data_IF_512813798780
#
_entry.id   IF_512813798780
#
_cell.length_a   1.000
_cell.length_b   1.000
_cell.length_c   1.000
_cell.angle_alpha   90.00
_cell.angle_beta   90.00
_cell.angle_gamma   90.00
#
_symmetry.space_group_name_H-M   'P 1'
#
loop_
_entity.id
_entity.type
_entity.pdbx_description
1 polymer ?
#
# COMPACT_ATOMS: atom_id res chain seq x y z
N UNK A 1 -26.01 13.61 7.97
CA UNK A 1 -25.19 12.05 7.20
C UNK A 1 -23.49 12.83 7.60
N UNK A 2 -22.71 11.63 7.42
CA UNK A 2 -21.24 11.72 7.91
C UNK A 2 -20.92 10.89 6.49
N UNK A 3 -19.84 11.32 5.57
CA UNK A 3 -18.95 10.21 5.80
C UNK A 3 -17.83 9.78 6.23
N UNK A 4 -17.41 8.75 6.62
CA UNK A 4 -16.54 7.66 7.19
C UNK A 4 -15.62 7.24 7.09
N UNK A 5 -14.00 7.55 6.77
CA UNK A 5 -13.38 6.78 6.69
C UNK A 5 -12.77 6.24 7.96
N UNK A 6 -12.06 5.16 7.57
CA UNK A 6 -11.57 4.16 9.02
C UNK A 6 -10.28 3.61 8.66
N UNK A 7 -9.30 3.29 9.27
CA UNK A 7 -7.79 3.26 8.93
C UNK A 7 -7.40 2.35 10.60
N UNK A 8 -6.08 1.40 10.23
CA UNK A 8 -6.00 0.82 11.58
C UNK A 8 -4.67 1.61 11.74
N UNK A 9 -3.85 1.56 12.61
CA UNK A 9 -2.99 2.18 12.80
C UNK A 9 -1.98 1.52 14.11
N UNK A 10 -1.00 1.10 13.19
CA UNK A 10 -0.31 -0.04 14.31
C UNK A 10 1.13 1.02 14.59
N UNK A 11 1.47 0.83 15.96
CA UNK A 11 2.52 1.25 16.71
C UNK A 11 3.64 0.65 17.51
N UNK A 12 4.78 0.73 17.56
CA UNK A 12 5.76 -0.44 18.33
C UNK A 12 5.65 -0.67 19.83
N UNK A 13 5.30 0.62 20.05
CA UNK A 13 5.16 0.69 21.32
C UNK A 13 4.09 2.62 21.78
N UNK A 14 3.39 2.41 22.63
CA UNK A 14 2.26 3.44 23.09
C UNK A 14 2.74 3.45 24.45
N UNK A 15 3.06 4.37 25.33
CA UNK A 15 2.92 4.23 26.56
C UNK A 15 1.97 4.92 27.58
N UNK A 16 0.82 5.26 26.83
CA UNK A 16 -0.39 5.68 27.17
C UNK A 16 -1.29 4.38 27.41
N UNK A 17 -2.26 4.31 28.75
CA UNK A 17 -3.19 4.11 28.73
C UNK A 17 -4.52 4.41 27.77
N UNK A 18 -4.00 4.86 26.49
CA UNK A 18 -4.87 4.86 24.97
C UNK A 18 -6.22 4.08 24.98
N UNK A 19 -7.25 3.83 25.98
CA UNK A 19 -8.53 3.29 25.04
C UNK A 19 -8.67 3.84 24.63
N UNK A 20 -9.60 4.74 24.55
CA UNK A 20 -10.40 5.10 23.47
C UNK A 20 -10.72 6.82 23.51
N UNK A 21 -10.49 7.92 22.38
CA UNK A 21 -10.57 9.12 22.94
C UNK A 21 -10.94 9.58 21.44
N UNK A 22 -11.32 11.12 21.44
CA UNK A 22 -11.84 11.76 20.06
C UNK A 22 -10.71 12.74 19.77
N UNK A 23 -10.19 13.04 19.08
CA UNK A 23 -9.65 14.33 17.89
C UNK A 23 -10.46 15.39 17.79
N UNK A 24 -10.41 16.58 17.05
CA UNK A 24 -11.05 17.35 16.34
C UNK A 24 -9.98 18.42 15.77
N UNK A 25 -10.44 18.55 14.41
CA UNK A 25 -9.85 19.16 13.42
C UNK A 25 -11.16 20.11 12.52
N UNK A 26 -11.39 21.31 13.14
CA UNK A 26 -12.65 21.47 12.75
C UNK A 26 -13.18 20.65 13.23
N UNK A 27 -14.06 20.90 11.58
CA UNK A 27 -15.44 20.16 11.11
C UNK A 27 -14.91 18.51 10.86
N UNK A 28 -14.02 18.01 11.59
CA UNK A 28 -13.31 16.13 11.34
C UNK A 28 -13.36 15.97 12.87
N UNK A 29 -13.72 14.89 12.91
CA UNK A 29 -13.43 13.87 14.32
C UNK A 29 -12.66 12.81 13.70
N UNK A 30 -11.58 12.68 14.68
CA UNK A 30 -10.99 11.01 14.75
C UNK A 30 -11.27 10.70 15.84
N UNK A 31 -12.40 9.57 16.26
CA UNK A 31 -12.01 8.21 17.40
C UNK A 31 -11.22 7.60 17.37
N UNK A 32 -10.47 7.24 18.14
CA UNK A 32 -9.36 6.43 18.53
C UNK A 32 -9.55 5.60 19.40
N UNK A 33 -9.59 3.85 19.03
CA UNK A 33 -10.09 3.11 19.88
C UNK A 33 -9.07 2.35 19.71
N UNK A 34 -8.56 1.62 20.97
CA UNK A 34 -7.55 0.57 20.78
C UNK A 34 -8.13 -0.86 20.61
N UNK A 35 -7.79 -1.68 19.92
CA UNK A 35 -8.46 -2.75 19.54
C UNK A 35 -7.74 -3.95 20.42
N UNK A 36 -6.37 -4.02 19.77
CA UNK A 36 -5.68 -5.18 20.31
C UNK A 36 -4.24 -4.87 20.16
N UNK A 37 -3.41 -6.12 21.39
CA UNK A 37 -1.73 -5.91 21.01
C UNK A 37 -1.51 -6.88 20.16
N UNK A 38 -0.44 -6.89 19.57
CA UNK A 38 -0.25 -8.20 18.58
C UNK A 38 1.26 -8.19 18.24
N UNK A 39 2.18 -9.37 18.92
CA UNK A 39 3.37 -9.71 18.33
C UNK A 39 4.22 -8.45 18.68
N UNK A 40 4.07 -7.42 19.93
CA UNK A 40 4.62 -6.54 20.35
C UNK A 40 4.34 -5.17 19.86
N UNK A 41 3.17 -5.08 18.92
CA UNK A 41 2.64 -3.69 17.95
C UNK A 41 1.31 -3.71 18.92
N UNK A 42 1.15 -2.39 19.57
CA UNK A 42 -0.34 -2.02 19.33
C UNK A 42 -0.95 -1.33 18.39
N UNK A 43 -2.49 -2.14 18.20
CA UNK A 43 -3.07 -1.41 16.80
C UNK A 43 -4.03 -0.91 17.69
N UNK A 44 -4.54 0.39 16.89
CA UNK A 44 -5.73 1.25 17.15
C UNK A 44 -6.44 1.49 15.99
N UNK A 45 -7.80 1.24 16.04
CA UNK A 45 -8.86 1.92 14.90
C UNK A 45 -8.96 3.23 14.61
N UNK A 46 -9.17 4.11 13.93
CA UNK A 46 -9.49 5.65 13.59
C UNK A 46 -10.45 5.28 12.93
N UNK A 47 -11.55 6.53 13.39
CA UNK A 47 -12.58 6.40 13.08
C UNK A 47 -12.75 8.01 12.44
N UNK A 48 -12.61 8.82 11.19
CA UNK A 48 -12.27 10.27 11.24
C UNK A 48 -13.52 10.08 10.11
N UNK A 49 -14.20 11.23 10.72
CA UNK A 49 -16.15 11.43 10.06
C UNK A 49 -15.89 12.94 10.01
N UNK A 50 -16.78 13.30 8.85
CA UNK A 50 -16.92 14.66 8.78
C UNK A 50 -18.55 14.71 8.58
N UNK A 51 -19.28 15.48 8.77
CA UNK A 51 -20.53 15.92 8.19
C UNK A 51 -20.95 16.27 6.67
N UNK A 52 -21.73 15.98 5.92
CA UNK A 52 -21.98 16.10 4.61
C UNK A 52 -22.79 17.31 4.37
N UNK A 53 -22.83 18.38 3.85
CA UNK A 53 -23.71 19.27 3.79
C UNK A 53 -24.95 19.12 3.22
N UNK A 54 -24.80 18.30 2.19
CA UNK A 54 -25.60 17.56 1.33
C UNK A 54 -25.99 15.92 1.05
N UNK A 55 -26.82 15.31 0.15
CA UNK A 55 -26.97 14.11 -0.01
C UNK A 55 -25.71 13.67 -0.93
N UNK A 56 -24.75 12.68 -0.58
CA UNK A 56 -24.20 12.15 -1.85
C UNK A 56 -25.17 12.07 -3.50
N UNK A 57 -24.13 12.02 -4.30
CA UNK A 57 -24.77 11.72 -5.35
C UNK A 57 -25.16 10.40 -5.64
N UNK A 58 -25.71 9.94 -6.39
CA UNK A 58 -26.22 8.88 -6.97
C UNK A 58 -26.46 8.55 -8.08
N UNK A 59 -25.83 7.01 -8.36
CA UNK A 59 -25.52 7.17 -9.76
C UNK A 59 -27.24 6.13 -10.22
N UNK A 60 -27.25 5.95 -11.91
CA UNK A 60 -28.67 5.43 -12.38
C UNK A 60 -29.01 3.82 -11.57
N UNK A 61 -28.26 3.11 -11.12
CA UNK A 61 -28.01 2.35 -10.35
C UNK A 61 -28.31 2.18 -9.00
N UNK A 62 -28.46 3.04 -8.61
CA UNK A 62 -28.82 3.33 -7.35
C UNK A 62 -27.60 3.64 -6.21
N UNK A 63 -26.44 3.25 -6.39
CA UNK A 63 -25.08 3.49 -6.15
C UNK A 63 -24.73 4.68 -5.61
N UNK A 64 -24.52 4.89 -4.30
CA UNK A 64 -23.98 6.20 -3.68
C UNK A 64 -22.79 6.60 -3.47
N UNK A 65 -22.17 7.59 -4.30
CA UNK A 65 -21.05 7.76 -4.88
C UNK A 65 -20.27 8.68 -3.56
N UNK A 66 -19.26 7.72 -3.43
CA UNK A 66 -18.51 8.58 -2.74
C UNK A 66 -17.65 9.93 -2.91
N UNK A 67 -17.78 11.06 -1.82
CA UNK A 67 -17.13 12.19 -2.46
C UNK A 67 -15.64 12.32 -2.27
N UNK A 68 -14.78 12.37 -3.29
CA UNK A 68 -13.36 12.27 -2.89
C UNK A 68 -12.67 13.00 -2.65
N UNK A 69 -13.23 14.38 -2.82
CA UNK A 69 -12.42 15.77 -1.84
C UNK A 69 -12.58 15.22 -0.50
N UNK A 70 -13.99 15.14 0.41
CA UNK A 70 -14.03 15.15 1.87
C UNK A 70 -13.18 13.24 1.76
N UNK A 71 -13.45 12.10 1.07
CA UNK A 71 -12.55 11.38 1.85
C UNK A 71 -11.21 11.66 2.02
N UNK A 72 -10.22 12.62 0.99
CA UNK A 72 -9.10 12.80 0.76
C UNK A 72 -8.77 13.72 1.88
N UNK A 73 -9.48 14.45 2.36
CA UNK A 73 -9.29 15.30 3.16
C UNK A 73 -9.32 14.35 4.64
N UNK A 74 -10.34 13.41 5.08
CA UNK A 74 -10.43 12.59 5.99
C UNK A 74 -9.19 11.98 6.08
N UNK A 75 -8.24 11.28 5.18
CA UNK A 75 -7.37 10.54 5.10
C UNK A 75 -6.06 11.43 5.52
N UNK A 76 -5.73 12.67 4.76
CA UNK A 76 -4.69 13.57 5.29
C UNK A 76 -4.81 13.56 7.16
N UNK A 77 -6.06 13.34 7.61
CA UNK A 77 -6.66 14.22 8.81
C UNK A 77 -6.26 12.64 9.47
N UNK A 78 -6.19 11.53 9.40
CA UNK A 78 -5.98 10.03 9.78
C UNK A 78 -4.22 9.65 9.77
N UNK A 79 -3.73 10.70 8.57
CA UNK A 79 -1.95 10.47 8.84
C UNK A 79 -1.57 11.28 9.53
N UNK A 80 -2.49 12.86 9.53
CA UNK A 80 -1.64 14.04 10.56
C UNK A 80 -2.29 13.10 11.84
N UNK A 81 -3.12 12.53 12.11
CA UNK A 81 -3.08 12.27 13.61
C UNK A 81 -2.34 11.16 13.83
N UNK A 82 -1.87 9.89 13.30
CA UNK A 82 -0.78 8.96 13.30
C UNK A 82 0.40 9.52 13.25
N UNK A 83 1.24 10.48 12.25
CA UNK A 83 2.32 10.96 12.75
C UNK A 83 2.24 11.65 13.98
N UNK A 84 0.94 12.77 14.52
CA UNK A 84 1.27 13.42 16.01
C UNK A 84 1.45 12.01 16.98
N UNK A 85 0.65 10.82 16.89
CA UNK A 85 1.07 10.15 18.19
C UNK A 85 2.12 9.18 17.93
N UNK A 86 2.81 8.92 16.46
CA UNK A 86 3.86 8.37 16.52
C UNK A 86 5.31 9.18 17.17
N UNK A 87 5.28 11.27 16.91
CA UNK A 87 5.85 11.91 17.92
C UNK A 87 5.58 11.70 18.87
N UNK A 88 4.80 11.55 19.46
CA UNK A 88 4.25 11.91 20.99
C UNK A 88 4.92 10.51 21.90
N UNK A 89 4.95 9.52 21.07
CA UNK A 89 5.22 8.32 21.72
C UNK A 89 6.37 7.71 21.09
N UNK A 90 7.22 8.65 20.30
CA UNK A 90 8.79 8.37 19.92
C UNK A 90 8.15 6.63 19.12
N UNK A 91 7.47 6.55 18.58
CA UNK A 91 7.14 5.00 17.93
C UNK A 91 7.21 5.29 16.53
N UNK A 92 7.28 4.43 15.62
CA UNK A 92 7.28 4.06 14.38
C UNK A 92 5.80 3.59 14.50
N UNK A 93 5.02 4.12 13.26
CA UNK A 93 3.80 3.82 12.82
C UNK A 93 3.69 3.37 11.63
N UNK A 94 2.41 1.97 11.63
CA UNK A 94 1.95 1.57 9.86
C UNK A 94 0.37 2.30 9.96
N UNK A 95 -0.03 2.58 8.59
CA UNK A 95 -1.07 2.72 8.70
C UNK A 95 -2.16 1.27 7.47
N UNK A 96 -2.99 1.29 8.18
CA UNK A 96 -3.44 0.19 6.82
C UNK A 96 -5.07 -0.17 6.59
N UNK A 97 -5.69 -0.10 5.92
CA UNK A 97 -6.95 -0.14 5.90
C UNK A 97 -7.71 -1.29 6.39
N UNK A 98 -9.13 -1.50 7.25
CA UNK A 98 -9.83 -2.46 7.23
C UNK A 98 -10.54 -2.80 5.88
N UNK A 99 -11.51 -3.71 6.22
CA UNK A 99 -12.33 -3.79 5.17
C UNK A 99 -14.07 -3.94 5.61
N UNK A 100 -15.18 -3.03 5.65
CA UNK A 100 -14.41 -1.84 4.51
C UNK A 100 -13.84 -0.91 5.17
N UNK A 101 -13.52 -0.29 4.40
CA UNK A 101 -12.45 1.05 4.45
C UNK A 101 -13.33 2.65 4.84
N UNK A 102 -14.78 2.26 4.15
CA UNK A 102 -15.61 3.84 4.07
C UNK A 102 -17.07 3.30 4.43
N UNK A 103 -17.81 4.08 5.11
CA UNK A 103 -18.84 3.63 5.38
C UNK A 103 -19.69 5.10 5.53
N UNK A 104 -21.05 5.35 5.58
CA UNK A 104 -21.81 6.20 5.56
C UNK A 104 -22.54 6.54 7.52
N UNK A 105 -22.48 7.23 7.94
CA UNK A 105 -22.99 7.59 9.59
C UNK A 105 -24.04 7.86 9.28
N UNK A 106 -25.61 7.97 9.86
CA UNK A 106 -26.78 8.37 9.27
C UNK A 106 -26.94 8.99 10.66
N UNK A 107 -27.45 10.30 10.94
CA UNK A 107 -27.81 11.00 12.55
C UNK A 107 -29.23 11.10 12.81
N UNK A 108 -30.41 11.13 11.69
CA UNK A 108 -31.93 10.68 11.79
C UNK A 108 -32.02 9.47 11.06
N UNK A 109 -33.93 9.24 11.21
CA UNK A 109 -34.43 8.29 10.67
C UNK A 109 -34.46 8.43 9.08
N UNK A 110 -34.70 9.78 8.21
CA UNK A 110 -34.51 10.09 6.85
C UNK A 110 -33.53 10.03 6.50
N UNK A 111 -31.95 9.91 7.17
CA UNK A 111 -31.14 9.73 6.68
C UNK A 111 -31.23 7.80 6.74
N UNK A 112 -31.27 7.14 7.47
CA UNK A 112 -31.57 6.17 7.44
C UNK A 112 -31.95 5.44 6.44
N UNK A 113 -33.75 6.02 6.08
CA UNK A 113 -34.37 5.70 5.32
C UNK A 113 -33.72 5.66 4.38
N UNK A 114 -32.98 6.80 3.80
CA UNK A 114 -32.57 7.19 2.62
C UNK A 114 -30.97 6.26 2.51
N UNK A 115 -30.32 5.92 3.24
CA UNK A 115 -29.48 5.16 2.65
C UNK A 115 -29.96 3.42 2.64
N UNK A 116 -30.98 2.97 3.46
CA UNK A 116 -31.55 1.78 3.09
C UNK A 116 -31.80 1.82 1.98
N UNK A 117 -32.17 2.78 0.77
CA UNK A 117 -33.57 2.73 -0.02
C UNK A 117 -32.46 2.66 -1.00
N UNK A 118 -30.66 2.33 -0.78
CA UNK A 118 -29.79 3.01 -1.86
C UNK A 118 -29.18 0.95 -2.18
N UNK A 119 -28.61 0.94 -3.11
CA UNK A 119 -28.08 -0.22 -3.59
C UNK A 119 -26.96 -0.82 -3.06
N UNK A 120 -25.62 0.61 -2.74
CA UNK A 120 -24.79 0.00 -2.15
C UNK A 120 -23.88 1.70 -2.29
N UNK A 121 -22.49 1.16 -2.17
CA UNK A 121 -21.50 2.07 -2.51
C UNK A 121 -20.99 2.16 -3.33
N UNK A 122 -20.99 2.87 -4.74
CA UNK A 122 -19.74 3.08 -5.61
C UNK A 122 -18.83 3.30 -5.12
N UNK A 123 -17.69 1.96 -5.46
CA UNK A 123 -16.42 2.15 -5.32
C UNK A 123 -15.98 2.12 -7.09
N UNK A 124 -14.81 3.06 -7.29
CA UNK A 124 -14.14 3.44 -8.84
C UNK A 124 -14.16 2.09 -9.58
N UNK A 125 -14.51 1.67 -10.32
CA UNK A 125 -15.07 0.09 -11.02
C UNK A 125 -12.82 -0.10 -10.94
N UNK A 126 -12.76 -0.94 -10.58
CA UNK A 126 -11.07 -1.75 -10.82
C UNK A 126 -11.29 -2.03 -12.20
N UNK A 127 -10.09 -1.41 -12.86
CA UNK A 127 -9.89 -1.97 -13.89
C UNK A 127 -9.74 -3.72 -13.87
N UNK A 128 -10.88 -4.26 -15.07
CA UNK A 128 -11.02 -5.84 -14.73
C UNK A 128 -9.83 -6.76 -13.98
N UNK A 129 -9.93 -7.00 -12.90
CA UNK A 129 -9.20 -8.06 -12.63
C UNK A 129 -8.86 -8.06 -10.97
N UNK A 130 -9.84 -7.45 -9.96
CA UNK A 130 -10.07 -7.26 -8.41
C UNK A 130 -8.59 -6.62 -8.19
N UNK A 131 -8.49 -6.57 -6.74
CA UNK A 131 -7.90 -6.04 -6.00
C UNK A 131 -5.91 -5.81 -6.35
N UNK A 132 -5.71 -4.24 -6.38
CA UNK A 132 -4.46 -3.95 -7.25
C UNK A 132 -3.37 -4.58 -6.23
N UNK A 133 -2.73 -5.34 -7.04
CA UNK A 133 -1.11 -5.78 -6.57
C UNK A 133 -0.07 -4.16 -6.20
N UNK A 134 0.29 -4.16 -5.19
CA UNK A 134 1.19 -3.15 -5.02
C UNK A 134 2.39 -3.61 -4.66
N UNK A 135 2.69 -4.48 -4.88
CA UNK A 135 4.16 -5.39 -4.67
C UNK A 135 4.30 -6.66 -5.02
N UNK A 136 4.99 -7.76 -5.35
CA UNK A 136 5.08 -8.70 -5.48
C UNK A 136 6.60 -8.82 -4.90
N UNK A 137 6.78 -9.38 -3.97
CA UNK A 137 8.02 -10.25 -3.05
C UNK A 137 8.72 -11.50 -3.59
N UNK A 138 9.83 -11.24 -4.70
CA UNK A 138 10.17 -12.73 -5.57
C UNK A 138 11.55 -12.68 -4.29
N UNK A 139 11.54 -13.79 -3.89
CA UNK A 139 13.37 -14.15 -3.16
C UNK A 139 14.16 -14.23 -4.20
N UNK A 140 15.14 -13.54 -4.30
CA UNK A 140 16.04 -13.88 -5.40
C UNK A 140 17.90 -15.15 -4.46
N UNK A 141 17.96 -15.73 -5.04
CA UNK A 141 19.34 -16.72 -4.55
C UNK A 141 20.22 -15.68 -5.19
N UNK A 142 20.71 -14.74 -4.50
CA UNK A 142 21.74 -13.51 -5.15
C UNK A 142 23.03 -14.41 -5.69
N UNK A 143 23.20 -15.66 -4.57
CA UNK A 143 24.54 -16.53 -4.77
C UNK A 143 24.79 -17.13 -6.34
N UNK A 144 23.42 -17.54 -6.66
CA UNK A 144 23.98 -17.89 -8.13
C UNK A 144 24.42 -17.24 -9.21
N UNK A 145 23.79 -15.32 -9.03
CA UNK A 145 24.39 -14.44 -9.69
C UNK A 145 25.77 -13.53 -9.59
N UNK A 146 26.10 -14.05 -8.41
CA UNK A 146 27.50 -13.02 -7.20
C UNK A 146 28.49 -12.58 -8.39
N UNK A 147 28.54 -13.88 -9.89
CA UNK A 147 30.07 -13.39 -10.85
C UNK A 147 29.22 -12.07 -11.65
N UNK A 148 28.08 -12.25 -12.22
CA UNK A 148 27.35 -12.03 -13.02
C UNK A 148 26.79 -10.08 -12.10
N UNK A 149 26.91 -10.05 -11.31
CA UNK A 149 26.85 -9.20 -10.50
C UNK A 149 27.53 -8.24 -9.73
N UNK A 150 29.00 -8.78 -10.16
CA UNK A 150 30.17 -8.57 -9.40
C UNK A 150 30.69 -6.54 -9.32
N UNK A 151 30.76 -5.91 -10.34
CA UNK A 151 30.53 -4.91 -11.32
C UNK A 151 29.36 -3.93 -10.39
N UNK A 152 28.41 -4.20 -9.85
CA UNK A 152 27.68 -3.47 -9.12
C UNK A 152 26.86 -3.78 -7.68
N UNK A 153 28.30 -3.57 -6.80
CA UNK A 153 28.10 -3.90 -5.16
C UNK A 153 27.76 -3.05 -4.62
N UNK A 154 27.66 -1.40 -5.40
CA UNK A 154 27.21 -0.34 -4.53
C UNK A 154 25.66 -0.73 -4.70
N UNK A 155 25.09 -0.94 -6.03
CA UNK A 155 23.76 -1.13 -6.28
C UNK A 155 23.21 -2.24 -5.19
N UNK A 156 24.32 -3.27 -4.89
CA UNK A 156 23.47 -4.44 -4.09
C UNK A 156 23.51 -3.76 -2.65
N UNK A 157 24.43 -2.55 -2.03
CA UNK A 157 24.22 -2.22 -0.79
C UNK A 157 23.17 -0.92 -0.69
N UNK A 158 22.46 -0.45 -1.94
CA UNK A 158 21.81 0.22 -1.88
C UNK A 158 20.12 -0.50 -1.53
N UNK A 159 20.46 -1.71 -2.48
CA UNK A 159 19.00 -2.52 -2.17
C UNK A 159 19.04 -3.07 -0.78
N UNK A 160 20.24 -3.45 -0.40
CA UNK A 160 20.14 -4.09 0.85
C UNK A 160 19.56 -2.84 2.08
N UNK A 161 20.01 -1.63 1.65
CA UNK A 161 19.82 -0.25 2.88
C UNK A 161 18.29 -0.45 2.46
N UNK A 162 17.58 -0.18 1.81
CA UNK A 162 16.29 -0.47 1.21
C UNK A 162 15.35 -1.63 2.03
N UNK A 163 16.24 -2.98 2.34
CA UNK A 163 15.37 -3.53 2.95
C UNK A 163 15.37 -3.37 4.46
N UNK A 164 16.19 -2.73 4.86
CA UNK A 164 16.55 -2.20 6.07
C UNK A 164 15.59 -1.43 6.48
N UNK A 165 14.66 -0.42 5.71
CA UNK A 165 14.13 0.43 6.17
C UNK A 165 12.60 -0.22 6.51
N UNK A 166 11.51 0.38 7.58
CA UNK A 166 10.46 -0.21 7.96
C UNK A 166 9.66 0.59 7.04
N UNK A 167 9.85 2.16 6.81
CA UNK A 167 8.92 3.13 5.95
C UNK A 167 8.76 3.10 4.90
N UNK A 168 7.94 2.88 3.73
CA UNK A 168 8.43 3.26 2.51
C UNK A 168 9.27 4.27 1.66
N UNK A 169 9.24 5.71 2.27
CA UNK A 169 9.73 6.19 2.22
C UNK A 169 11.22 5.53 2.07
N UNK A 170 11.63 5.55 2.87
CA UNK A 170 13.22 5.73 3.00
C UNK A 170 13.39 4.30 1.71
N UNK A 171 12.76 3.16 1.75
CA UNK A 171 12.69 2.14 0.98
C UNK A 171 12.88 2.89 -0.78
N UNK A 172 11.76 3.59 -1.62
CA UNK A 172 11.28 4.04 -2.10
C UNK A 172 13.08 5.04 -2.35
N UNK A 173 13.34 5.74 -1.63
CA UNK A 173 14.48 7.14 -1.66
C UNK A 173 16.18 5.95 -2.33
N UNK A 174 15.78 5.38 -1.62
CA UNK A 174 17.19 3.84 -1.82
C UNK A 174 17.08 3.59 -3.22
N UNK A 175 16.08 2.88 -3.87
CA UNK A 175 15.54 2.25 -5.00
C UNK A 175 15.57 3.79 -6.01
N UNK A 176 15.46 4.63 -5.68
CA UNK A 176 15.98 6.05 -6.76
C UNK A 176 17.40 6.01 -6.70
N UNK A 177 17.88 5.93 -5.70
CA UNK A 177 19.35 6.23 -5.56
C UNK A 177 19.89 4.93 -6.64
N UNK A 178 19.73 3.90 -6.62
CA UNK A 178 19.63 2.82 -7.28
C UNK A 178 19.78 2.97 -8.46
N UNK A 179 18.51 3.68 -9.03
CA UNK A 179 18.30 4.04 -10.63
C UNK A 179 19.58 4.79 -11.09
N UNK A 180 19.43 6.33 -10.44
CA UNK A 180 20.55 7.22 -10.50
C UNK A 180 22.55 7.27 -10.51
N UNK A 181 22.49 5.79 -9.87
CA UNK A 181 23.57 4.77 -10.05
C UNK A 181 23.85 4.45 -10.72
N UNK A 182 22.89 3.29 -11.58
CA UNK A 182 23.04 2.47 -12.34
C UNK A 182 23.33 3.44 -13.71
N UNK A 183 22.35 4.32 -13.52
CA UNK A 183 22.56 4.87 -15.16
C UNK A 183 23.61 6.38 -15.40
N UNK A 184 24.06 6.66 -13.85
CA UNK A 184 25.08 7.57 -13.74
C UNK A 184 24.41 8.96 -13.89
N UNK A 185 22.86 9.17 -13.56
CA UNK A 185 22.07 10.08 -14.34
C UNK A 185 21.23 10.63 -12.80
N UNK A 186 20.97 12.26 -12.87
CA UNK A 186 20.27 12.51 -12.08
C UNK A 186 18.73 12.33 -12.05
N UNK A 187 17.98 12.50 -11.36
CA UNK A 187 16.27 12.31 -11.06
C UNK A 187 15.92 13.02 -12.66
N UNK A 188 16.28 14.14 -12.69
CA UNK A 188 15.28 15.35 -13.97
C UNK A 188 16.05 14.40 -15.47
N UNK A 189 16.76 13.96 -15.56
CA UNK A 189 17.81 13.25 -16.86
C UNK A 189 17.38 11.78 -16.77
N UNK A 190 17.04 10.84 -15.73
CA UNK A 190 16.67 9.56 -16.28
C UNK A 190 15.35 9.03 -16.10
N UNK A 191 14.47 9.33 -16.70
CA UNK A 191 13.20 9.13 -16.73
C UNK A 191 13.33 8.48 -18.34
N UNK A 192 14.03 9.22 -19.49
CA UNK A 192 14.01 9.13 -20.94
C UNK A 192 14.76 7.41 -20.71
N UNK A 193 16.00 7.65 -20.37
CA UNK A 193 17.02 6.39 -20.34
C UNK A 193 15.95 5.26 -19.42
N UNK A 194 15.62 5.45 -18.63
CA UNK A 194 14.60 3.97 -18.21
C UNK A 194 13.55 3.51 -18.60
N UNK A 195 12.86 4.52 -19.29
CA UNK A 195 11.57 3.79 -20.24
C UNK A 195 12.23 3.33 -21.22
N UNK A 196 13.50 3.75 -22.08
CA UNK A 196 13.99 3.07 -22.99
C UNK A 196 14.46 1.95 -22.23
N UNK A 197 15.09 1.72 -21.54
CA UNK A 197 15.22 0.64 -20.81
C UNK A 197 14.29 -0.25 -20.83
N UNK A 198 12.95 -0.09 -20.32
CA UNK A 198 11.95 -0.68 -20.11
C UNK A 198 11.06 -1.09 -21.11
N UNK A 199 12.00 -0.57 -22.53
CA UNK A 199 10.81 -0.97 -23.56
C UNK A 199 10.60 -2.10 -24.20
N UNK A 200 9.62 -2.72 -24.74
CA UNK A 200 9.03 -4.55 -24.72
C UNK A 200 9.90 -5.13 -23.90
N UNK A 201 9.67 -4.59 -22.54
CA UNK A 201 9.27 -5.89 -21.56
C UNK A 201 8.18 -6.33 -21.34
N UNK A 202 7.79 -7.24 -20.88
CA UNK A 202 6.49 -7.83 -20.40
C UNK A 202 5.66 -6.56 -19.28
N UNK A 203 6.65 -6.25 -18.83
CA UNK A 203 6.28 -5.08 -17.20
C UNK A 203 5.53 -3.61 -17.72
N UNK A 204 5.57 -3.44 -19.08
CA UNK A 204 5.10 -2.50 -19.96
C UNK A 204 4.59 -0.98 -18.65
N UNK A 205 5.90 -0.97 -18.69
CA UNK A 205 6.26 0.52 -17.46
C UNK A 205 5.96 1.69 -18.77
N UNK A 206 4.95 2.47 -18.73
CA UNK A 206 4.75 3.54 -19.67
C UNK A 206 5.47 4.80 -19.30
N UNK A 207 5.97 5.98 -19.86
CA UNK A 207 6.27 7.18 -19.87
C UNK A 207 5.95 7.83 -18.89
N UNK A 208 4.79 7.71 -18.46
CA UNK A 208 4.03 8.95 -17.35
C UNK A 208 3.93 8.24 -16.03
N UNK A 209 3.92 6.74 -16.45
CA UNK A 209 3.95 5.81 -14.87
C UNK A 209 5.52 6.55 -14.72
N UNK A 210 6.66 6.45 -15.06
CA UNK A 210 8.35 6.88 -15.05
C UNK A 210 8.21 8.31 -14.47
N UNK A 211 7.12 8.83 -15.17
CA UNK A 211 7.35 10.72 -14.69
C UNK A 211 6.82 10.74 -13.05
N UNK A 212 5.81 9.95 -13.09
CA UNK A 212 5.07 9.97 -11.82
C UNK A 212 5.69 9.64 -10.63
N UNK A 213 6.54 8.71 -10.73
CA UNK A 213 7.54 8.14 -10.19
C UNK A 213 8.40 9.71 -9.44
N UNK A 214 9.24 9.55 -10.54
CA UNK A 214 9.86 10.70 -10.11
C UNK A 214 9.37 12.25 -9.59
N UNK A 215 8.14 13.02 -10.01
CA UNK A 215 7.60 13.45 -9.25
C UNK A 215 7.21 13.21 -7.31
N UNK A 216 6.83 12.27 -7.50
CA UNK A 216 7.15 11.28 -5.68
C UNK A 216 8.20 12.00 -5.26
N UNK A 217 9.65 10.91 -6.16
CA UNK A 217 10.96 11.25 -5.87
C UNK A 217 11.12 13.10 -5.43
N UNK A 218 11.00 13.66 -6.32
CA UNK A 218 11.56 15.23 -6.25
C UNK A 218 10.79 15.88 -5.02
N UNK A 219 9.45 14.77 -4.22
CA UNK A 219 8.99 15.89 -2.86
C UNK A 219 9.67 14.83 -1.64
N UNK A 220 10.09 13.89 -1.80
CA UNK A 220 10.48 13.33 -0.94
C UNK A 220 12.43 14.21 -0.79
N UNK A 221 12.46 14.19 -1.63
CA UNK A 221 13.57 14.51 -1.34
C UNK A 221 14.03 15.56 -0.93
N UNK A 222 13.07 16.89 -1.14
CA UNK A 222 13.08 18.29 -1.25
C UNK A 222 12.14 18.63 -0.19
N UNK A 223 12.28 18.79 0.97
CA UNK A 223 11.25 19.15 1.67
C UNK A 223 10.64 20.59 2.13
N UNK A 224 11.06 21.42 0.36
CA UNK A 224 10.14 22.99 0.28
C UNK A 224 8.65 22.78 0.53
N UNK A 225 8.44 23.69 1.27
CA UNK A 225 6.77 23.76 1.94
C UNK A 225 6.28 24.20 0.86
N UNK A 226 6.14 24.50 -0.59
CA UNK A 226 5.31 24.85 -1.31
C UNK A 226 5.11 23.53 -2.23
N UNK A 227 5.51 22.61 -1.55
CA UNK A 227 4.87 20.95 -2.43
C UNK A 227 4.21 20.42 -1.18
N UNK A 228 3.30 19.82 -1.57
CA UNK A 228 2.17 18.63 -1.08
C UNK A 228 3.07 17.12 -0.48
N UNK A 229 3.16 18.03 0.96
CA UNK A 229 4.03 16.90 1.84
C UNK A 229 4.05 15.26 1.58
N UNK A 230 4.73 14.46 0.64
CA UNK A 230 4.61 13.36 0.12
C UNK A 230 5.13 12.27 1.81
N UNK A 231 3.90 11.69 1.53
CA UNK A 231 3.38 10.73 2.93
C UNK A 231 3.51 9.47 2.50
N UNK A 232 2.86 8.09 3.44
CA UNK A 232 2.97 6.93 2.51
C UNK A 232 1.74 6.57 2.00
N UNK A 233 0.87 7.15 1.93
CA UNK A 233 -0.02 6.94 1.39
C UNK A 233 -0.01 7.42 -0.36
N UNK A 234 0.61 8.19 -0.53
CA UNK A 234 1.09 8.86 -1.86
C UNK A 234 2.49 7.62 -2.53
N UNK A 235 2.88 7.12 -1.61
CA UNK A 235 3.91 6.14 -1.79
C UNK A 235 3.42 4.65 -2.17
N UNK A 236 2.31 4.27 -1.67
CA UNK A 236 2.02 2.60 -1.32
C UNK A 236 1.81 2.68 -3.15
N UNK A 237 0.78 3.09 -3.87
CA UNK A 237 0.18 3.23 -4.67
C UNK A 237 1.26 2.39 -5.80
N UNK A 238 2.44 3.34 -5.53
CA UNK A 238 3.71 3.16 -7.32
C UNK A 238 4.71 2.19 -6.07
N UNK A 239 4.57 1.79 -4.81
CA UNK A 239 6.15 0.95 -4.48
C UNK A 239 6.35 0.16 -4.75
N UNK A 240 5.33 -1.20 -5.62
CA UNK A 240 6.47 -2.40 -6.00
C UNK A 240 6.13 -2.11 -7.15
N UNK A 241 5.49 -1.71 -8.09
CA UNK A 241 6.20 -1.35 -9.55
C UNK A 241 7.86 -0.55 -9.72
N UNK A 242 7.93 0.38 -8.44
CA UNK A 242 9.39 0.36 -8.49
C UNK A 242 9.94 -0.24 -7.84
N UNK A 243 10.03 -1.26 -6.73
CA UNK A 243 10.54 -2.09 -6.18
C UNK A 243 10.90 -3.37 -7.04
N UNK A 244 9.90 -3.63 -8.13
CA UNK A 244 10.13 -4.58 -9.58
C UNK A 244 11.22 -4.15 -10.30
N UNK A 245 10.73 -2.58 -10.89
CA UNK A 245 12.10 -1.90 -11.67
C UNK A 245 13.70 -2.28 -11.06
N UNK A 246 13.52 -1.55 -9.71
CA UNK A 246 14.88 -1.64 -9.42
C UNK A 246 15.28 -3.15 -9.15
N UNK A 247 14.76 -4.64 -8.65
CA UNK A 247 15.15 -5.68 -9.14
C UNK A 247 15.93 -5.86 -10.58
N UNK A 248 14.84 -5.32 -11.46
CA UNK A 248 15.25 -5.48 -12.83
C UNK A 248 16.46 -4.58 -13.44
N UNK A 249 16.39 -3.41 -12.65
CA UNK A 249 17.45 -3.14 -13.21
C UNK A 249 18.99 -3.27 -12.25
N UNK A 250 19.09 -3.84 -11.33
CA UNK A 250 20.01 -4.15 -10.64
C UNK A 250 20.65 -5.25 -11.43
N UNK A 251 19.87 -6.43 -11.39
CA UNK A 251 20.11 -8.48 -12.22
C UNK A 251 20.05 -7.79 -13.82
N UNK A 252 19.63 -6.86 -14.12
CA UNK A 252 19.36 -7.09 -15.66
C UNK A 252 20.35 -5.88 -16.73
N UNK A 253 20.47 -4.75 -15.95
CA UNK A 253 21.40 -3.65 -16.79
C UNK A 253 22.59 -4.16 -17.12
N UNK A 254 23.34 -3.73 -18.14
CA UNK A 254 24.54 -4.24 -18.84
C UNK A 254 25.48 -3.43 -18.62
N UNK A 255 25.78 -2.67 -18.56
CA UNK A 255 26.28 -1.50 -18.36
C UNK A 255 25.83 -0.48 -17.12
N UNK A 256 26.76 -0.94 -15.90
CA UNK A 256 26.44 -0.23 -14.53
C UNK A 256 27.46 0.83 -14.60
N UNK A 257 26.67 1.93 -14.01
CA UNK A 257 27.48 3.05 -13.51
C UNK A 257 27.46 3.76 -15.44
N UNK A 258 26.33 3.74 -16.12
CA UNK A 258 26.42 4.24 -17.63
C UNK A 258 25.14 4.47 -18.02
N UNK A 259 24.54 4.99 -18.92
CA UNK A 259 23.44 5.72 -19.30
C UNK A 259 22.51 4.93 -20.60
N UNK A 260 23.01 4.17 -20.99
CA UNK A 260 22.67 2.78 -22.10
C UNK A 260 21.60 2.09 -21.54
N UNK A 261 20.63 2.11 -22.54
CA UNK A 261 19.59 0.95 -21.94
C UNK A 261 19.90 -0.40 -22.45
N UNK A 262 21.11 -0.76 -22.15
CA UNK A 262 21.43 -2.14 -22.94
C UNK A 262 21.17 -2.96 -21.45
N UNK A 263 20.43 -4.24 -22.16
CA UNK A 263 20.26 -5.43 -21.25
C UNK A 263 21.03 -6.98 -21.09
N UNK A 264 21.09 -6.99 -19.89
CA UNK A 264 21.41 -9.04 -20.13
C UNK A 264 20.01 -9.60 -19.76
N UNK A 265 20.08 -10.44 -19.94
CA UNK A 265 18.95 -11.80 -19.33
C UNK A 265 19.36 -12.47 -18.48
N UNK A 266 19.89 -12.34 -17.18
CA UNK A 266 20.63 -12.88 -16.44
C UNK A 266 18.98 -13.07 -15.39
N UNK A 267 17.77 -12.35 -14.81
CA UNK A 267 16.92 -12.69 -14.07
C UNK A 267 15.70 -12.51 -14.48
N UNK A 268 14.75 -12.99 -14.26
CA UNK A 268 13.50 -12.75 -14.28
C UNK A 268 12.39 -12.67 -13.06
N UNK A 269 11.47 -12.61 -12.78
CA UNK A 269 10.64 -12.31 -11.52
C UNK A 269 9.59 -13.95 -11.91
N UNK A 270 9.59 -14.97 -11.58
CA UNK A 270 8.58 -15.87 -11.06
C UNK A 270 7.23 -15.12 -11.56
N UNK A 271 6.87 -14.14 -10.58
CA UNK A 271 5.82 -13.32 -10.21
C UNK A 271 5.87 -11.81 -10.11
N UNK A 272 4.51 -11.35 -10.45
CA UNK A 272 5.03 -9.42 -10.86
C UNK A 272 3.92 -8.98 -11.10
N UNK A 273 4.09 -7.72 -11.51
CA UNK A 273 2.65 -6.83 -12.13
C UNK A 273 3.47 -6.12 -13.70
N UNK A 274 1.93 -6.34 -14.48
CA UNK A 274 2.42 -5.54 -15.47
C UNK A 274 0.82 -4.54 -15.53
N UNK A 275 0.73 -3.99 -16.53
CA UNK A 275 0.13 -2.91 -16.88
C UNK A 275 -1.74 -3.36 -16.89
N UNK A 276 -1.64 -5.08 -16.87
CA UNK A 276 -3.06 -5.95 -16.53
C UNK A 276 -3.00 -6.52 -15.31
N UNK A 277 -2.13 -6.48 -14.46
CA UNK A 277 -2.41 -6.46 -13.29
C UNK A 277 -1.25 -7.61 -12.67
N UNK A 278 -1.51 -8.62 -12.05
CA UNK A 278 -0.38 -10.08 -11.30
C UNK A 278 -0.51 -10.33 -11.89
N UNK A 279 1.10 -11.01 -13.01
CA UNK A 279 1.32 -12.40 -13.61
C UNK A 279 1.82 -13.27 -12.50
N UNK A 280 1.60 -14.42 -13.43
CA UNK A 280 2.55 -15.81 -12.49
C UNK A 280 3.03 -16.47 -13.76
N UNK A 281 4.22 -16.92 -13.37
CA UNK A 281 4.81 -18.01 -14.98
C UNK A 281 4.73 -19.09 -14.62
N UNK A 282 4.34 -19.52 -15.50
CA UNK A 282 3.74 -21.27 -15.42
C UNK A 282 4.95 -22.40 -15.12
N UNK A 283 4.63 -23.16 -14.13
CA UNK A 283 5.55 -24.24 -13.55
C UNK A 283 6.29 -23.58 -12.86
N UNK A 284 6.27 -22.21 -12.18
CA UNK A 284 7.18 -21.50 -10.58
C UNK A 284 6.47 -22.58 -9.60
N UNK A 285 7.20 -22.53 -8.97
CA UNK A 285 6.90 -22.75 -7.13
C UNK A 285 7.07 -21.32 -6.57
N UNK A 286 6.24 -20.74 -6.32
CA UNK A 286 6.88 -18.89 -5.98
C UNK A 286 5.56 -18.71 -4.65
N UNK A 287 6.60 -18.17 -3.41
CA UNK A 287 6.06 -17.80 -2.42
C UNK A 287 5.64 -16.02 -2.49
N UNK A 288 4.62 -15.77 -2.89
CA UNK A 288 4.09 -14.46 -3.14
C UNK A 288 3.51 -13.35 -2.06
N UNK A 289 4.07 -13.02 -1.70
CA UNK A 289 3.70 -11.88 -0.69
C UNK A 289 2.88 -10.34 -1.62
N UNK A 290 2.07 -10.66 -1.15
CA UNK A 290 0.89 -9.68 -1.87
C UNK A 290 0.36 -8.79 -0.74
N UNK A 291 0.83 -7.76 -1.42
CA UNK A 291 0.43 -6.23 -0.96
C UNK A 291 -0.89 -5.99 -1.56
N UNK A 292 -1.89 -5.51 -0.96
CA UNK A 292 -3.39 -4.84 -1.98
C UNK A 292 -3.61 -3.69 -1.17
N UNK A 293 -4.26 -2.69 -1.92
CA UNK A 293 -4.68 -1.70 -1.90
C UNK A 293 -5.76 -1.61 -1.31
N UNK A 294 -6.85 -0.68 -0.61
CA UNK A 294 -8.19 0.02 -0.40
C UNK A 294 -8.67 -0.01 -1.72
N UNK A 295 -10.14 0.15 -1.45
CA UNK A 295 -11.43 0.12 -2.88
C UNK A 295 -10.59 1.90 -3.12
N UNK A 296 -10.40 2.64 -2.73
CA UNK A 296 -9.45 3.90 -2.82
C UNK A 296 -8.01 4.11 -3.43
N UNK A 297 -7.09 3.08 -3.22
CA UNK A 297 -5.88 2.93 -3.87
C UNK A 297 -4.91 3.89 -2.79
N UNK A 298 -5.20 3.68 -1.75
CA UNK A 298 -4.47 4.49 -0.83
C UNK A 298 -3.45 3.81 0.76
N UNK A 299 -4.71 3.26 1.19
CA UNK A 299 -3.85 1.99 2.13
C UNK A 299 -3.84 0.58 1.91
N UNK A 300 -2.58 0.47 2.37
CA UNK A 300 -2.40 -1.76 2.12
C UNK A 300 -4.02 -1.71 2.97
N UNK A 301 -4.30 -2.96 2.53
CA UNK A 301 -5.47 -3.74 3.49
C UNK A 301 -4.60 -4.77 4.27
N UNK A 302 -4.95 -4.54 5.25
CA UNK A 302 -4.50 -5.89 6.55
C UNK A 302 -5.61 -6.75 6.13
N UNK A 303 -5.48 -8.03 5.79
CA UNK A 303 -6.34 -9.15 6.12
C UNK A 303 -6.40 -9.85 7.01
N UNK A 304 -5.59 -9.62 7.95
CA UNK A 304 -5.52 -10.00 9.46
C UNK A 304 -6.42 -9.61 10.83
N UNK A 305 -6.91 -8.24 10.53
CA UNK A 305 -7.53 -7.14 10.99
C UNK A 305 -8.45 -6.85 10.27
N UNK A 306 -9.31 -7.25 8.99
CA UNK A 306 -9.99 -7.10 7.94
C UNK A 306 -10.97 -6.52 8.70
N UNK A 307 -12.01 -7.22 9.40
CA UNK A 307 -13.11 -7.17 10.03
C UNK A 307 -13.33 -5.77 10.84
N UNK A 308 -13.65 -4.52 9.98
CA UNK A 308 -14.29 -3.47 10.60
C UNK A 308 -14.99 -3.66 12.34
N UNK A 309 -15.27 -3.95 13.36
CA UNK A 309 -16.82 -3.72 14.24
C UNK A 309 -17.48 -1.70 13.91
N UNK A 310 -18.08 -2.34 13.19
CA UNK A 310 -19.53 -1.51 12.70
C UNK A 310 -20.27 -0.68 13.92
N UNK A 311 -20.15 0.66 13.76
CA UNK A 311 -21.14 1.01 15.12
C UNK A 311 -22.43 0.92 14.44
N UNK A 312 -23.68 1.04 15.42
CA UNK A 312 -24.99 0.43 14.97
C UNK A 312 -25.52 1.50 14.19
N UNK A 313 -25.08 2.74 14.26
CA UNK A 313 -25.61 4.13 13.15
C UNK A 313 -24.30 3.64 11.89
N UNK A 314 -23.69 3.17 12.12
CA UNK A 314 -23.03 3.15 10.28
C UNK A 314 -23.44 2.19 9.22
N UNK A 315 -23.39 2.53 8.01
CA UNK A 315 -23.95 2.23 6.95
C UNK A 315 -22.92 1.65 6.08
N UNK A 316 -23.09 0.89 5.89
CA UNK A 316 -22.21 0.08 4.24
C UNK A 316 -22.96 -0.87 3.51
N UNK A 317 -22.74 -1.11 2.08
CA UNK A 317 -23.50 -2.48 1.37
C UNK A 317 -22.31 -2.21 0.33
N UNK A 318 -21.57 -3.25 0.42
CA UNK A 318 -20.57 -3.24 -1.15
C UNK A 318 -21.54 -4.45 -1.88
N UNK A 319 -21.57 -3.86 -3.41
CA UNK A 319 -22.28 -4.21 -4.52
C UNK A 319 -21.19 -4.32 -5.58
N UNK A 320 -20.62 -5.57 -6.06
CA UNK A 320 -19.44 -5.44 -7.17
C UNK A 320 -20.61 -5.67 -8.56
N UNK A 321 -19.67 -4.72 -9.13
CA UNK A 321 -20.50 -4.41 -10.76
C UNK A 321 -20.66 -5.48 -11.49
N UNK A 322 -19.69 -6.52 -11.24
CA UNK A 322 -19.14 -7.24 -12.10
C UNK A 322 -20.15 -8.69 -11.63
N UNK A 323 -20.90 -8.50 -10.71
CA UNK A 323 -21.67 -9.93 -10.14
C UNK A 323 -23.13 -9.68 -9.83
N UNK A 324 -23.88 -9.59 -10.73
CA UNK A 324 -25.80 -9.44 -10.93
C UNK A 324 -26.23 -10.58 -10.04
N UNK A 325 -25.51 -11.46 -9.66
CA UNK A 325 -26.63 -12.42 -9.01
C UNK A 325 -26.04 -13.43 -8.14
N UNK A 326 -26.41 -12.70 -6.78
CA UNK A 326 -25.67 -13.19 -5.48
C UNK A 326 -24.20 -12.56 -4.91
N UNK A 327 -24.69 -11.59 -4.36
CA UNK A 327 -23.70 -10.56 -3.85
C UNK A 327 -22.64 -11.56 -3.48
N UNK A 328 -21.46 -11.39 -3.66
CA UNK A 328 -20.41 -12.07 -2.48
C UNK A 328 -20.36 -12.25 -1.58
N UNK A 329 -20.85 -13.57 -0.68
CA UNK A 329 -20.55 -13.71 0.20
C UNK A 329 -19.11 -14.03 0.71
N UNK A 330 -17.94 -12.89 0.92
CA UNK A 330 -16.80 -13.09 1.04
C UNK A 330 -17.03 -13.87 2.66
N UNK A 331 -17.13 -14.77 2.21
CA UNK A 331 -16.86 -16.07 3.47
C UNK A 331 -15.80 -15.55 3.21
N UNK A 332 -14.52 -15.49 4.23
CA UNK A 332 -13.43 -14.84 4.69
C UNK A 332 -13.06 -16.54 4.94
N UNK A 333 -13.08 -17.40 4.33
CA UNK A 333 -12.52 -19.00 3.86
C UNK A 333 -11.03 -18.93 4.59
N UNK A 334 -10.97 -19.30 5.35
CA UNK A 334 -9.48 -19.57 6.42
C UNK A 334 -8.45 -19.28 5.46
N UNK A 335 -7.99 -18.29 4.75
CA UNK A 335 -6.22 -17.86 4.05
C UNK A 335 -5.96 -18.88 5.48
N UNK A 336 -5.61 -20.46 5.24
CA UNK A 336 -4.70 -21.18 6.23
C UNK A 336 -3.45 -20.61 6.05
N UNK A 337 -2.88 -19.79 7.08
CA UNK A 337 -1.73 -19.04 7.24
C UNK A 337 -1.00 -20.70 7.91
N UNK A 338 -0.24 -21.07 6.55
CA UNK A 338 0.79 -22.48 7.28
C UNK A 338 1.25 -21.79 8.24
N UNK A 339 1.01 -21.39 9.30
CA UNK A 339 1.58 -21.20 10.42
C UNK A 339 2.60 -22.23 11.09
N UNK A 340 3.19 -23.42 10.55
CA UNK A 340 3.98 -24.73 10.63
C UNK A 340 5.13 -24.28 9.77
N UNK A 341 6.30 -23.24 10.25
CA UNK A 341 8.02 -24.37 10.16
C UNK A 341 8.63 -22.89 10.88
N UNK A 342 8.29 -23.25 12.59
CA UNK A 342 9.11 -22.95 13.65
C UNK A 342 9.59 -23.80 14.17
N UNK A 343 9.56 -25.09 14.11
CA UNK A 343 10.59 -25.75 15.09
C UNK A 343 11.73 -25.50 15.50
N UNK A 344 12.04 -25.18 16.78
CA UNK A 344 13.21 -24.95 17.54
C UNK A 344 14.36 -26.13 17.01
N UNK A 345 14.97 -26.20 16.28
CA UNK A 345 16.28 -27.42 16.56
C UNK A 345 16.36 -27.21 18.06
N UNK A 346 15.73 -28.88 18.81
CA UNK A 346 16.25 -29.35 19.49
C UNK A 346 17.24 -29.69 19.86
N UNK A 347 17.95 -29.37 20.71
CA UNK A 347 19.78 -29.76 21.11
C UNK A 347 19.49 -31.10 21.51
N UNK A 348 20.99 -31.67 20.57
CA UNK A 348 21.50 -32.67 20.34
C UNK A 348 22.04 -33.19 22.20
N UNK A 349 21.39 -33.69 22.16
CA UNK A 349 21.85 -34.54 23.89
C UNK A 349 22.83 -35.10 23.51
N UNK A 350 23.58 -34.31 24.14
CA UNK A 350 25.32 -35.39 25.16
C UNK A 350 24.74 -36.85 25.23
N UNK A 351 25.67 -37.61 24.57
CA UNK A 351 25.91 -38.86 25.15
C UNK A 351 27.64 -39.34 25.24
N UNK A 352 27.94 -38.93 26.39
CA UNK A 352 29.10 -40.10 26.81
C UNK A 352 30.71 -39.85 25.98
#
# INVERSE_FOLDING_TARGET
MKLVRTAFVFFKSLNDNLTSCTFNFGDISIDVIRTKKKKEEEILLFYARTRLKHYPKVTNEGLVVVPDKIREVLEDRIEKLANLLSVSHLSSKKITSPVPCVAFEFEDLNEQNWLKNHSGILYKKRKKGGLKPVGVRVPIDLSKYSDDIADRFDGIALMAEAMSHEHLGGKLHEYFRLFERAFKLGADKIVKPMTHYFDNLRYEYSLNEVESWMKVRHSIAHGKANKINIIESHIAPIFGRVEQAAFDVLMNKKHWFDPSADRKKLWHPDTGTDSSGMFVTRNSETKTVLNVLDEFEVFVINFECCTLPFQQNMWHKYIDEDDPVNGMKIEYGQITFIDDFYEPLKNSKSRT
#
